data_IF_023719731088
#
_entry.id   IF_023719731088
#
_cell.length_a   1.000
_cell.length_b   1.000
_cell.length_c   1.000
_cell.angle_alpha   90.00
_cell.angle_beta   90.00
_cell.angle_gamma   90.00
#
_symmetry.space_group_name_H-M   'P 1'
#
loop_
_entity.id
_entity.type
_entity.pdbx_description
1 polymer ?
#
# COMPACT_ATOMS: atom_id res chain seq x y z
N UNK A 1 -18.07 -1.35 -21.11
CA UNK A 1 -18.56 -1.92 -20.38
C UNK A 1 -17.59 -2.78 -19.65
N UNK A 2 -17.87 -2.48 -18.15
CA UNK A 2 -17.12 -2.83 -17.11
C UNK A 2 -17.13 -4.52 -17.01
N UNK A 3 -15.73 -4.96 -17.09
CA UNK A 3 -15.17 -6.20 -17.33
C UNK A 3 -14.27 -6.71 -16.18
N UNK A 4 -14.90 -7.80 -15.40
CA UNK A 4 -14.31 -8.17 -14.13
C UNK A 4 -13.34 -9.11 -14.55
N UNK A 5 -12.64 -9.12 -15.97
CA UNK A 5 -11.13 -9.65 -16.19
C UNK A 5 -10.26 -8.51 -16.10
N UNK A 6 -10.56 -7.31 -15.93
CA UNK A 6 -9.72 -6.24 -16.05
C UNK A 6 -9.07 -6.32 -15.18
N UNK A 7 -7.53 -5.60 -15.03
CA UNK A 7 -6.77 -5.39 -14.11
C UNK A 7 -7.08 -4.40 -13.41
N UNK A 8 -6.87 -3.71 -12.54
CA UNK A 8 -7.05 -2.41 -11.67
C UNK A 8 -6.50 -1.55 -12.54
N UNK A 9 -5.03 -1.37 -13.20
CA UNK A 9 -5.06 -0.18 -13.65
C UNK A 9 -5.59 0.18 -15.32
N UNK A 10 -6.12 -1.00 -15.84
CA UNK A 10 -6.93 -1.26 -17.00
C UNK A 10 -8.12 -0.78 -16.08
N UNK A 11 -9.05 -0.72 -15.37
CA UNK A 11 -10.26 -0.69 -14.47
C UNK A 11 -10.39 1.25 -14.77
N UNK A 12 -9.17 2.13 -14.06
CA UNK A 12 -8.91 3.54 -13.85
C UNK A 12 -8.71 3.68 -15.17
N UNK A 13 -8.25 3.11 -16.32
CA UNK A 13 -7.33 3.50 -17.92
C UNK A 13 -6.28 4.31 -17.80
N UNK A 14 -5.74 3.65 -16.77
CA UNK A 14 -3.89 4.14 -16.24
C UNK A 14 -3.11 3.12 -16.69
N UNK A 15 -2.04 3.51 -16.98
CA UNK A 15 -0.89 2.65 -17.73
C UNK A 15 -0.74 1.63 -16.25
N UNK A 16 -0.36 0.35 -17.02
CA UNK A 16 0.71 -0.33 -16.29
C UNK A 16 1.51 -0.12 -15.77
N UNK A 17 1.93 0.29 -13.83
CA UNK A 17 3.55 0.78 -14.26
C UNK A 17 3.13 0.94 -12.25
N UNK A 18 5.00 1.08 -11.73
CA UNK A 18 4.57 1.64 -10.56
C UNK A 18 4.39 3.10 -10.14
N UNK A 19 4.95 4.46 -11.33
CA UNK A 19 4.28 5.33 -11.06
C UNK A 19 2.86 5.90 -11.57
N UNK A 20 1.89 6.05 -10.50
CA UNK A 20 0.92 6.46 -10.82
C UNK A 20 -0.02 8.14 -10.76
N UNK A 21 -0.09 8.22 -11.67
CA UNK A 21 -0.79 9.84 -11.19
C UNK A 21 -1.78 9.64 -10.36
N UNK A 22 -1.98 10.14 -9.02
CA UNK A 22 -2.70 9.61 -8.00
C UNK A 22 -3.61 10.99 -7.70
N UNK A 23 -3.92 11.92 -9.01
CA UNK A 23 -5.10 13.07 -8.97
C UNK A 23 -5.78 12.29 -10.13
N UNK A 24 -5.26 11.45 -11.08
CA UNK A 24 -5.78 11.12 -12.03
C UNK A 24 -6.26 9.90 -11.71
N UNK A 25 -6.35 9.03 -10.81
CA UNK A 25 -6.66 7.50 -9.92
C UNK A 25 -7.69 8.32 -9.08
N UNK A 26 -7.59 9.33 -8.38
CA UNK A 26 -9.00 9.77 -7.85
C UNK A 26 -10.04 10.27 -8.41
N UNK A 27 -9.42 11.19 -9.10
CA UNK A 27 -10.77 11.42 -10.92
C UNK A 27 -11.46 10.27 -11.56
N UNK A 28 -10.80 9.37 -12.12
CA UNK A 28 -11.11 8.13 -12.24
C UNK A 28 -12.18 7.37 -11.01
N UNK A 29 -11.63 7.09 -9.80
CA UNK A 29 -12.31 6.66 -9.17
C UNK A 29 -13.65 7.09 -8.53
N UNK A 30 -13.66 8.63 -8.42
CA UNK A 30 -14.80 8.74 -8.28
C UNK A 30 -16.26 9.11 -9.56
N UNK A 31 -15.32 9.21 -10.66
CA UNK A 31 -16.54 8.69 -11.81
C UNK A 31 -17.16 7.31 -11.53
N UNK A 32 -16.23 6.58 -11.70
CA UNK A 32 -16.62 4.46 -11.67
C UNK A 32 -17.26 4.37 -10.30
N UNK A 33 -17.06 5.37 -9.17
CA UNK A 33 -17.94 4.58 -7.88
C UNK A 33 -19.48 5.57 -8.19
N UNK A 34 -19.54 6.62 -8.70
CA UNK A 34 -21.01 7.24 -9.09
C UNK A 34 -21.82 6.50 -10.53
N UNK A 35 -20.94 5.70 -11.32
CA UNK A 35 -21.56 4.28 -11.81
C UNK A 35 -21.97 3.11 -11.19
N UNK A 36 -21.29 2.96 -10.07
CA UNK A 36 -21.30 1.46 -10.00
C UNK A 36 -22.17 1.72 -8.62
N UNK A 37 -22.50 2.91 -8.15
CA UNK A 37 -23.00 3.01 -6.45
C UNK A 37 -24.47 2.31 -6.43
N UNK A 38 -24.78 1.50 -5.38
CA UNK A 38 -25.69 0.28 -4.79
C UNK A 38 -26.92 1.68 -4.97
N UNK A 39 -27.12 2.30 -4.41
CA UNK A 39 -28.30 3.11 -3.86
C UNK A 39 -28.51 3.64 -5.92
N UNK A 40 -28.08 4.01 -6.57
CA UNK A 40 -28.60 3.53 -8.37
C UNK A 40 -29.41 2.67 -8.71
N UNK A 41 -29.29 1.53 -8.34
CA UNK A 41 -29.88 0.06 -8.24
C UNK A 41 -31.00 0.03 -7.53
N UNK A 42 -31.13 0.66 -6.55
CA UNK A 42 -31.93 0.12 -5.15
C UNK A 42 -33.54 0.00 -5.75
N UNK A 43 -34.12 0.05 -6.75
CA UNK A 43 -35.15 0.26 -7.43
C UNK A 43 -35.45 -0.99 -8.46
N UNK A 44 -34.26 -1.46 -8.88
CA UNK A 44 -33.53 -2.56 -9.72
C UNK A 44 -34.10 -4.04 -9.75
N UNK A 45 -33.62 -4.44 -10.38
CA UNK A 45 -34.29 -6.08 -9.84
C UNK A 45 -32.53 -6.43 -8.71
N UNK A 46 -33.04 -7.82 -8.01
CA UNK A 46 -32.31 -8.15 -7.48
C UNK A 46 -30.78 -8.95 -7.93
N UNK A 47 -30.68 -9.12 -9.12
CA UNK A 47 -29.27 -9.61 -9.81
C UNK A 47 -28.70 -8.28 -10.02
N UNK A 48 -29.41 -6.79 -10.32
CA UNK A 48 -28.46 -5.52 -10.67
C UNK A 48 -28.19 -5.21 -9.77
N UNK A 49 -28.79 -5.17 -8.28
CA UNK A 49 -28.10 -4.51 -7.08
C UNK A 49 -26.98 -5.16 -6.81
N UNK A 50 -26.95 -6.66 -6.80
CA UNK A 50 -25.63 -7.34 -6.17
C UNK A 50 -24.76 -7.56 -7.45
N UNK A 51 -24.95 -7.22 -8.82
CA UNK A 51 -23.85 -6.28 -9.60
C UNK A 51 -23.27 -5.19 -9.16
N UNK A 52 -24.55 -4.18 -8.64
CA UNK A 52 -23.69 -2.79 -8.71
C UNK A 52 -22.87 -3.28 -7.02
N UNK A 53 -23.04 -3.82 -6.43
CA UNK A 53 -22.47 -4.07 -5.08
C UNK A 53 -21.17 -4.52 -5.14
N UNK A 54 -20.80 -5.54 -6.09
CA UNK A 54 -19.60 -6.37 -6.80
C UNK A 54 -18.87 -5.28 -7.28
N UNK A 55 -19.48 -4.91 -7.70
CA UNK A 55 -18.59 -3.41 -8.65
C UNK A 55 -18.22 -2.67 -7.98
N UNK A 56 -18.90 -1.99 -7.23
CA UNK A 56 -18.49 -0.83 -5.85
C UNK A 56 -17.46 -1.61 -4.93
N UNK A 57 -17.15 -3.11 -4.30
CA UNK A 57 -16.60 -3.60 -3.84
C UNK A 57 -15.19 -3.44 -4.79
N UNK A 58 -15.38 -3.73 -6.09
CA UNK A 58 -13.80 -3.93 -6.44
C UNK A 58 -13.08 -2.40 -7.07
N UNK A 59 -14.19 -1.47 -7.17
CA UNK A 59 -13.42 -0.11 -7.40
C UNK A 59 -12.79 0.10 -6.19
N UNK A 60 -13.78 0.25 -5.03
CA UNK A 60 -12.93 0.77 -3.67
C UNK A 60 -11.44 -0.30 -3.69
N UNK A 61 -11.54 -1.53 -3.42
CA UNK A 61 -10.49 -2.22 -3.86
C UNK A 61 -9.03 -1.98 -4.62
N UNK A 62 -9.79 -1.81 -6.03
CA UNK A 62 -8.59 -1.39 -6.97
C UNK A 62 -8.19 0.31 -6.78
N UNK A 63 -8.71 1.08 -5.68
CA UNK A 63 -8.18 2.23 -5.49
C UNK A 63 -7.51 2.19 -4.61
N UNK A 64 -8.39 1.54 -3.44
CA UNK A 64 -7.18 1.01 -2.30
C UNK A 64 -6.20 0.17 -2.52
N UNK A 65 -5.79 -0.39 -3.40
CA UNK A 65 -4.48 -0.74 -4.01
C UNK A 65 -3.35 -0.35 -4.48
N UNK A 66 -3.61 0.50 -5.73
CA UNK A 66 -3.10 1.48 -6.21
C UNK A 66 -2.71 2.99 -5.99
N UNK A 67 -3.51 3.32 -4.55
CA UNK A 67 -3.54 4.52 -4.14
C UNK A 67 -2.07 4.61 -2.96
N UNK A 68 -1.62 3.29 -2.71
CA UNK A 68 -0.33 3.76 -1.74
C UNK A 68 0.79 2.29 -2.46
N UNK A 69 1.99 3.04 -2.14
CA UNK A 69 3.09 2.05 -3.05
C UNK A 69 3.24 1.43 -2.69
N UNK A 70 3.15 0.74 -1.65
CA UNK A 70 3.47 -1.03 -0.64
C UNK A 70 2.58 -1.69 -1.48
N UNK A 71 0.98 -1.37 -1.35
CA UNK A 71 0.06 -2.20 -1.82
C UNK A 71 0.02 -2.31 -3.59
N UNK A 72 0.74 -1.09 -4.05
CA UNK A 72 0.78 -1.17 -5.53
C UNK A 72 1.69 -2.33 -6.09
N UNK A 73 3.07 -2.07 -5.26
CA UNK A 73 3.94 -2.58 -5.55
C UNK A 73 3.86 -4.38 -5.61
N UNK A 74 3.21 -4.52 -4.76
CA UNK A 74 2.80 -6.65 -4.38
C UNK A 74 1.82 -6.68 -5.51
N UNK A 75 0.52 -5.72 -5.87
CA UNK A 75 0.03 -6.14 -6.68
C UNK A 75 0.56 -6.15 -8.49
N UNK A 76 1.51 -5.36 -8.66
CA UNK A 76 2.64 -5.54 -9.53
C UNK A 76 3.34 -6.65 -9.64
N UNK A 77 3.96 -7.16 -8.56
CA UNK A 77 4.82 -8.34 -8.67
C UNK A 77 3.79 -9.74 -8.96
N UNK A 78 2.51 -9.39 -8.18
CA UNK A 78 1.49 -10.55 -8.47
C UNK A 78 1.19 -10.41 -10.32
N UNK A 79 0.54 -9.27 -10.65
CA UNK A 79 0.84 -8.77 -12.30
C UNK A 79 1.82 -10.19 -12.99
N UNK A 80 3.02 -9.89 -12.82
CA UNK A 80 4.31 -10.21 -13.41
C UNK A 80 4.42 -12.17 -12.41
N UNK A 81 3.49 -12.47 -12.07
CA UNK A 81 3.23 -14.09 -11.61
C UNK A 81 4.64 -13.83 -10.17
N UNK A 82 4.76 -13.33 -9.82
CA UNK A 82 5.85 -13.28 -8.44
C UNK A 82 4.82 -13.40 -7.10
N UNK A 83 5.22 -14.77 -6.97
CA UNK A 83 4.50 -14.90 -5.39
C UNK A 83 5.47 -14.70 -4.24
N UNK A 84 5.04 -13.72 -3.21
CA UNK A 84 5.50 -13.15 -1.92
C UNK A 84 5.61 -14.05 -1.10
N UNK A 85 7.07 -14.32 -0.55
CA UNK A 85 7.17 -15.34 0.60
C UNK A 85 6.89 -15.06 1.66
N UNK A 86 6.20 -15.79 2.57
CA UNK A 86 5.62 -15.56 4.14
C UNK A 86 7.04 -14.92 4.83
N UNK A 87 8.08 -15.42 4.88
CA UNK A 87 8.38 -15.65 5.80
C UNK A 87 10.46 -15.49 4.84
N UNK A 88 10.52 -14.07 4.18
CA UNK A 88 12.04 -13.76 3.04
C UNK A 88 12.83 -13.96 4.27
N UNK A 89 14.29 -13.99 3.31
CA UNK A 89 15.56 -14.28 3.78
C UNK A 89 15.74 -12.92 3.42
N UNK A 90 16.21 -11.92 4.58
CA UNK A 90 16.74 -10.73 3.99
C UNK A 90 18.48 -10.29 4.37
N UNK A 91 18.70 -9.61 4.00
CA UNK A 91 20.43 -9.31 4.52
C UNK A 91 20.24 -8.63 5.90
N UNK A 92 21.33 -9.76 6.60
CA UNK A 92 21.75 -9.52 7.99
C UNK A 92 21.66 -7.83 8.13
N UNK A 93 22.08 -7.12 7.81
CA UNK A 93 22.33 -5.78 7.68
C UNK A 93 21.21 -4.95 7.72
N UNK A 94 19.91 -5.34 7.06
CA UNK A 94 18.60 -4.92 7.00
C UNK A 94 17.95 -5.19 8.71
N UNK A 95 18.19 -6.74 8.94
CA UNK A 95 17.83 -7.35 9.67
C UNK A 95 18.64 -6.65 11.34
N UNK A 96 19.75 -6.39 11.18
CA UNK A 96 20.10 -5.67 12.39
C UNK A 96 19.53 -4.55 12.71
N UNK A 97 19.25 -3.64 11.13
CA UNK A 97 18.26 -2.53 11.92
C UNK A 97 17.26 -2.22 11.83
N UNK A 98 16.57 -3.37 11.80
CA UNK A 98 15.36 -3.65 12.34
C UNK A 98 15.36 -3.78 13.57
N UNK A 99 15.91 -4.43 14.25
CA UNK A 99 15.89 -4.86 16.03
C UNK A 99 16.57 -3.23 16.23
N UNK A 100 17.29 -2.45 15.89
CA UNK A 100 17.81 -1.15 16.67
C UNK A 100 16.83 0.35 16.29
N UNK A 101 16.04 -0.14 15.39
CA UNK A 101 14.62 0.83 14.76
C UNK A 101 14.06 0.76 16.08
N UNK A 102 13.32 -0.99 16.32
CA UNK A 102 12.51 -1.33 17.19
C UNK A 102 12.60 -0.84 18.67
N UNK A 103 14.14 -0.92 19.23
CA UNK A 103 15.05 -0.89 21.01
C UNK A 103 14.60 0.61 20.68
N UNK A 104 15.06 1.68 19.88
CA UNK A 104 15.13 3.04 19.55
C UNK A 104 13.71 3.15 20.63
N UNK A 105 12.58 2.69 19.00
CA UNK A 105 11.17 2.85 19.72
C UNK A 105 10.77 2.63 21.32
N UNK A 106 10.88 1.03 21.75
CA UNK A 106 10.56 1.05 22.99
C UNK A 106 11.27 2.11 24.14
N UNK A 107 12.40 2.61 23.45
CA UNK A 107 12.93 3.34 24.76
C UNK A 107 12.40 4.76 24.39
N UNK A 108 12.03 5.45 23.22
CA UNK A 108 11.56 6.69 23.16
C UNK A 108 9.83 6.54 23.58
N UNK A 109 9.42 5.43 23.69
CA UNK A 109 7.81 5.00 24.66
C UNK A 109 8.28 5.23 26.31
N UNK A 110 9.12 4.24 26.32
CA UNK A 110 9.58 4.55 27.95
C UNK A 110 9.82 5.53 28.10
N UNK A 111 10.46 6.46 28.14
CA UNK A 111 11.11 7.99 28.02
C UNK A 111 9.64 8.99 27.94
N UNK A 112 8.98 8.11 27.58
CA UNK A 112 7.51 9.41 27.06
C UNK A 112 7.46 10.71 26.13
N UNK A 113 9.06 10.81 25.11
CA UNK A 113 9.39 11.09 24.00
C UNK A 113 9.16 11.32 23.21
N UNK A 114 7.77 12.07 22.94
CA UNK A 114 6.67 12.59 21.61
C UNK A 114 7.58 13.31 20.56
N UNK A 115 8.63 13.78 20.52
CA UNK A 115 9.47 14.75 19.73
C UNK A 115 9.99 13.94 19.09
N UNK A 116 10.84 13.00 19.72
CA UNK A 116 11.53 11.58 19.36
C UNK A 116 10.72 10.94 18.96
N UNK A 117 9.75 10.60 18.64
CA UNK A 117 8.68 9.55 17.75
C UNK A 117 8.50 10.20 16.83
N UNK A 118 7.82 11.24 16.96
CA UNK A 118 7.75 12.27 15.45
C UNK A 118 8.94 12.07 14.55
N UNK A 119 9.99 12.19 15.25
CA UNK A 119 11.46 12.43 14.45
C UNK A 119 11.81 10.98 13.68
N UNK A 120 11.24 10.00 14.59
CA UNK A 120 11.47 8.57 14.02
C UNK A 120 10.28 8.33 13.09
N UNK A 121 8.69 8.54 12.74
CA UNK A 121 7.93 8.37 12.07
C UNK A 121 8.50 9.28 10.73
N UNK A 122 9.05 10.43 10.83
CA UNK A 122 9.42 11.41 8.99
C UNK A 122 10.69 10.38 8.80
N UNK A 123 11.51 9.49 9.75
CA UNK A 123 12.60 8.86 9.53
C UNK A 123 11.95 7.24 8.79
N UNK A 124 10.94 6.73 9.26
CA UNK A 124 10.28 5.90 8.40
C UNK A 124 9.25 6.11 7.05
N UNK A 125 8.78 7.51 7.10
CA UNK A 125 8.12 7.76 5.90
C UNK A 125 9.63 8.02 4.72
N UNK A 126 10.87 8.48 5.14
CA UNK A 126 11.90 8.53 4.46
C UNK A 126 12.27 7.23 4.02
N UNK A 127 12.42 6.55 4.50
CA UNK A 127 12.93 5.19 4.05
C UNK A 127 11.81 4.68 3.45
N UNK A 128 10.72 4.63 3.77
CA UNK A 128 9.50 3.81 2.68
C UNK A 128 9.58 4.73 1.41
N UNK A 129 9.75 5.82 1.29
CA UNK A 129 10.11 6.24 -0.30
C UNK A 129 11.17 5.96 -0.83
N UNK A 130 11.99 6.19 0.02
CA UNK A 130 13.15 5.20 -0.39
C UNK A 130 13.35 3.88 -1.32
N UNK A 131 12.69 2.67 -0.71
CA UNK A 131 12.70 1.68 -0.92
C UNK A 131 11.18 1.86 -2.12
N UNK A 132 10.24 2.56 -2.21
CA UNK A 132 9.32 2.63 -2.94
C UNK A 132 10.39 3.24 -4.53
N UNK A 133 11.00 4.16 -3.88
CA UNK A 133 11.87 4.56 -5.67
C UNK A 133 12.61 3.71 -5.53
N UNK A 134 13.38 2.84 -5.06
CA UNK A 134 14.00 1.57 -5.62
C UNK A 134 13.29 0.41 -6.28
N UNK A 135 12.41 0.12 -5.95
CA UNK A 135 10.82 -0.81 -6.20
C UNK A 135 10.91 -0.20 -7.36
N UNK A 136 10.80 0.88 -7.85
CA UNK A 136 9.80 1.14 -9.16
C UNK A 136 10.94 1.02 -10.35
N UNK A 137 12.22 1.66 -9.60
CA UNK A 137 13.42 1.33 -10.63
C UNK A 137 14.07 0.18 -11.35
N UNK A 138 13.93 -0.90 -9.93
CA UNK A 138 14.39 -2.58 -10.26
C UNK A 138 12.83 -3.00 -11.59
N UNK A 139 12.08 -2.94 -10.70
CA UNK A 139 10.67 -3.27 -11.66
C UNK A 139 10.99 -2.79 -12.98
N UNK A 140 11.03 -1.80 -13.22
CA UNK A 140 11.03 -1.20 -14.65
C UNK A 140 12.32 -1.82 -15.24
N UNK A 141 13.53 -2.32 -14.73
CA UNK A 141 14.38 -3.07 -15.28
C UNK A 141 14.19 -4.49 -15.25
N UNK A 142 13.12 -5.01 -14.83
CA UNK A 142 12.84 -6.32 -14.75
C UNK A 142 13.65 -6.83 -13.96
N UNK A 143 14.50 -6.23 -13.11
CA UNK A 143 14.88 -7.09 -11.86
C UNK A 143 13.94 -7.57 -10.86
N UNK A 144 13.54 -8.93 -10.67
CA UNK A 144 11.94 -8.92 -10.13
C UNK A 144 12.70 -9.39 -8.44
N UNK A 145 13.37 -9.66 -8.80
CA UNK A 145 14.02 -10.52 -7.57
C UNK A 145 14.32 -9.17 -6.09
N UNK A 146 14.99 -8.09 -6.90
CA UNK A 146 15.86 -7.23 -6.44
C UNK A 146 14.34 -6.15 -6.34
N UNK A 147 13.11 -6.13 -7.00
CA UNK A 147 12.11 -5.40 -6.88
C UNK A 147 10.96 -5.99 -5.96
N UNK A 148 11.55 -7.36 -5.57
CA UNK A 148 10.84 -8.23 -4.32
C UNK A 148 11.43 -8.16 -3.20
N UNK A 149 12.79 -7.46 -3.02
CA UNK A 149 13.38 -7.86 -1.73
C UNK A 149 12.90 -6.15 -1.23
N UNK A 150 12.74 -5.05 -2.52
CA UNK A 150 12.45 -4.15 -1.76
C UNK A 150 10.63 -3.39 -1.42
N UNK A 151 9.83 -4.80 -2.09
CA UNK A 151 8.94 -5.07 -1.14
C UNK A 151 8.70 -5.23 0.52
N UNK A 152 9.55 -6.57 0.38
CA UNK A 152 9.42 -7.29 2.07
C UNK A 152 9.79 -6.31 2.71
N UNK A 153 11.04 -4.84 2.39
CA UNK A 153 11.65 -4.27 3.20
C UNK A 153 10.46 -3.06 3.72
N UNK A 154 9.79 -3.02 2.76
CA UNK A 154 8.55 -1.63 2.54
C UNK A 154 7.71 -2.49 3.84
N UNK A 155 7.28 -3.82 4.01
CA UNK A 155 6.34 -4.27 4.70
C UNK A 155 7.00 -4.38 6.10
N UNK A 156 8.10 -4.69 6.27
CA UNK A 156 8.71 -4.38 7.53
C UNK A 156 8.61 -3.02 8.43
N UNK A 157 9.30 -1.87 7.43
CA UNK A 157 9.16 -0.53 7.64
C UNK A 157 7.58 -0.10 7.92
N UNK A 158 6.69 -0.53 7.14
CA UNK A 158 5.23 -0.33 7.75
C UNK A 158 4.84 -0.95 8.83
N UNK A 159 5.05 -2.23 9.13
CA UNK A 159 5.05 -2.88 10.73
C UNK A 159 5.42 -1.93 11.63
N UNK A 160 6.86 -1.19 11.54
CA UNK A 160 7.16 -0.46 12.30
C UNK A 160 6.93 0.98 12.54
N UNK A 161 6.46 1.62 11.58
CA UNK A 161 5.66 2.58 11.27
C UNK A 161 4.10 2.72 11.69
N UNK A 162 3.42 2.20 12.15
CA UNK A 162 2.25 1.44 12.46
C UNK A 162 2.22 1.25 14.13
N UNK A 163 3.49 0.49 13.95
CA UNK A 163 3.96 0.54 16.04
C UNK A 163 3.91 2.33 16.47
N UNK A 164 4.97 2.29 16.17
CA UNK A 164 5.07 4.06 16.22
C UNK A 164 3.93 4.59 15.91
N UNK A 165 2.93 4.92 15.26
CA UNK A 165 1.95 5.24 15.47
C UNK A 165 0.91 5.42 16.43
N UNK A 166 0.80 4.09 16.95
CA UNK A 166 0.10 3.39 18.11
C UNK A 166 0.47 3.93 19.65
N UNK A 167 2.07 4.19 19.48
CA UNK A 167 2.61 4.23 20.65
C UNK A 167 2.74 5.70 20.89
N UNK A 168 2.74 6.91 19.66
CA UNK A 168 2.13 8.22 19.66
C UNK A 168 0.64 8.57 20.25
N UNK A 169 -0.11 7.88 18.91
CA UNK A 169 -1.69 8.56 19.84
C UNK A 169 -1.69 7.61 21.20
N UNK A 170 -0.94 6.58 21.92
CA UNK A 170 -1.53 6.22 23.21
C UNK A 170 -0.84 7.15 24.17
N UNK A 171 0.67 7.97 23.76
CA UNK A 171 1.39 9.08 24.72
C UNK A 171 0.35 10.09 24.71
N UNK A 172 -0.13 10.65 23.30
CA UNK A 172 -0.83 11.72 23.50
C UNK A 172 -2.78 11.87 24.28
N UNK A 173 -2.90 10.82 24.78
CA UNK A 173 -4.07 10.52 25.25
C UNK A 173 -3.98 10.38 26.82
N UNK A 174 -2.87 10.38 27.12
CA UNK A 174 -2.34 9.79 28.63
C UNK A 174 -2.79 11.87 29.24
#
# INVERSE_FOLDING_TARGET
>A
MLDFNQNFFELFQLEVGFEVDLERLRGQFQILQREVHPDRYADQDPRSQRLATQWSMRVNEAFAVLSKPLSRAIYLLGLANVELEQNPSLEPEFLFEQIELRENLDHLAEVKDLAGLVALLDGFASKLTAEAQQFGECFASGELDLATRSVYRMQFLNKLQSAAQQTEEALLDE
#
